data_IF_783196743696
#
_entry.id   IF_783196743696
#
_cell.length_a   1.000
_cell.length_b   1.000
_cell.length_c   1.000
_cell.angle_alpha   90.00
_cell.angle_beta   90.00
_cell.angle_gamma   90.00
#
_symmetry.space_group_name_H-M   'P 1'
#
loop_
_entity.id
_entity.type
_entity.pdbx_description
1 polymer ?
#
# COMPACT_ATOMS: atom_id res chain seq x y z
N UNK A 1 -21.81 -9.47 -48.43
CA UNK A 1 -22.07 -10.90 -47.71
C UNK A 1 -20.97 -10.86 -46.34
N UNK A 2 -22.02 -10.61 -45.51
CA UNK A 2 -21.05 -11.14 -44.00
C UNK A 2 -20.49 -12.44 -43.77
N UNK A 3 -20.07 -12.38 -42.47
CA UNK A 3 -19.99 -13.38 -41.56
C UNK A 3 -18.35 -14.11 -41.45
N UNK A 4 -17.57 -13.72 -40.73
CA UNK A 4 -17.44 -13.09 -39.46
C UNK A 4 -16.79 -15.22 -38.50
N UNK A 5 -16.33 -14.92 -37.55
CA UNK A 5 -15.57 -15.57 -36.35
C UNK A 5 -14.01 -15.80 -36.31
N UNK A 6 -14.06 -16.36 -35.02
CA UNK A 6 -14.07 -15.65 -34.01
C UNK A 6 -12.91 -15.67 -32.97
N UNK A 7 -12.21 -14.43 -32.43
CA UNK A 7 -10.69 -14.56 -31.40
C UNK A 7 -11.47 -14.33 -30.02
N UNK A 8 -12.35 -14.72 -29.34
CA UNK A 8 -12.19 -14.27 -28.16
C UNK A 8 -11.13 -13.97 -26.96
N UNK A 9 -10.61 -13.05 -27.54
CA UNK A 9 -9.39 -12.75 -26.55
C UNK A 9 -10.11 -12.56 -24.54
N UNK A 10 -10.55 -13.33 -24.07
CA UNK A 10 -10.78 -12.93 -22.70
C UNK A 10 -9.62 -12.05 -21.91
N UNK A 11 -9.53 -11.03 -21.73
CA UNK A 11 -8.91 -10.07 -21.06
C UNK A 11 -9.12 -10.38 -19.38
N UNK A 12 -7.84 -10.97 -18.90
CA UNK A 12 -7.89 -10.82 -17.90
C UNK A 12 -7.96 -9.81 -16.86
N UNK A 13 -8.76 -8.79 -16.14
CA UNK A 13 -8.53 -7.87 -15.93
C UNK A 13 -8.07 -7.37 -14.86
N UNK A 14 -6.74 -7.40 -14.76
CA UNK A 14 -5.35 -6.97 -13.43
C UNK A 14 -5.87 -6.48 -12.65
N UNK A 15 -6.98 -7.01 -11.33
CA UNK A 15 -7.07 -5.57 -10.55
C UNK A 15 -6.02 -4.39 -10.19
N UNK A 16 -5.73 -3.43 -10.82
CA UNK A 16 -4.74 -2.77 -10.16
C UNK A 16 -4.36 -2.61 -8.41
N UNK A 17 -3.48 -2.67 -7.77
CA UNK A 17 -3.29 -2.52 -6.06
C UNK A 17 -4.12 -1.16 -6.08
N UNK A 18 -5.21 -1.03 -5.09
CA UNK A 18 -5.66 -0.06 -4.54
C UNK A 18 -4.82 1.07 -4.02
N UNK A 19 -4.77 2.39 -3.58
CA UNK A 19 -3.87 3.18 -2.91
C UNK A 19 -4.39 2.78 -1.48
N UNK A 20 -3.32 3.30 -0.70
CA UNK A 20 -3.58 2.92 0.66
C UNK A 20 -4.62 3.75 1.43
N UNK A 21 -5.41 3.15 2.43
CA UNK A 21 -6.28 4.35 2.91
C UNK A 21 -5.61 5.55 4.03
N UNK A 22 -6.65 6.84 3.97
CA UNK A 22 -5.52 7.50 4.64
C UNK A 22 -7.01 8.05 5.82
N UNK A 23 -6.19 7.90 7.23
CA UNK A 23 -7.04 8.11 8.66
C UNK A 23 -7.33 9.53 8.68
N UNK A 24 -8.43 10.24 8.81
CA UNK A 24 -8.05 11.40 9.28
C UNK A 24 -8.46 11.76 10.94
N UNK A 25 -7.71 12.42 11.68
CA UNK A 25 -7.94 12.84 13.06
C UNK A 25 -9.13 13.51 13.68
N UNK A 26 -8.56 14.26 12.80
CA UNK A 26 -9.47 15.85 12.80
C UNK A 26 -11.61 15.73 13.05
N UNK A 27 -11.35 16.37 13.89
CA UNK A 27 -13.06 16.77 13.94
C UNK A 27 -13.48 17.59 12.92
N UNK A 28 -14.54 16.37 11.99
CA UNK A 28 -15.05 17.32 10.64
C UNK A 28 -16.35 17.50 11.09
N UNK A 29 -16.19 18.92 11.53
CA UNK A 29 -17.97 19.40 11.43
C UNK A 29 -18.72 19.37 10.42
N UNK A 30 -18.71 19.29 9.26
CA UNK A 30 -19.36 19.63 7.83
C UNK A 30 -19.04 18.09 7.53
N UNK A 31 -19.29 16.92 7.04
CA UNK A 31 -19.01 15.67 6.55
C UNK A 31 -19.18 15.97 5.20
N UNK A 32 -20.33 16.11 4.83
CA UNK A 32 -21.32 16.38 3.65
C UNK A 32 -20.07 17.23 2.79
N UNK A 33 -19.96 18.87 3.21
CA UNK A 33 -18.90 20.02 2.63
C UNK A 33 -17.43 19.16 2.61
N UNK A 34 -17.22 18.00 3.20
CA UNK A 34 -16.18 17.32 2.98
C UNK A 34 -16.28 16.38 1.96
N UNK A 35 -16.76 15.81 2.06
CA UNK A 35 -17.21 14.82 0.54
C UNK A 35 -17.56 15.34 -0.92
N UNK A 36 -18.17 16.64 -0.68
CA UNK A 36 -18.42 17.49 -1.95
C UNK A 36 -16.64 18.36 -2.45
N UNK A 37 -15.80 18.33 -1.71
CA UNK A 37 -14.53 18.46 -1.66
C UNK A 37 -13.75 17.59 -2.47
N UNK A 38 -13.55 16.61 -1.91
CA UNK A 38 -12.78 15.24 -2.17
C UNK A 38 -13.82 14.69 -3.63
N UNK A 39 -15.18 14.58 -3.43
CA UNK A 39 -15.45 14.51 -5.01
C UNK A 39 -15.33 15.58 -6.19
N UNK A 40 -15.03 16.61 -5.81
CA UNK A 40 -14.25 17.77 -6.93
C UNK A 40 -13.10 17.21 -7.19
N UNK A 41 -12.44 16.88 -6.15
CA UNK A 41 -10.52 16.50 -6.49
C UNK A 41 -10.69 15.15 -6.98
N UNK A 42 -11.42 14.41 -7.08
CA UNK A 42 -11.75 12.72 -7.19
C UNK A 42 -12.91 13.16 -8.44
N UNK A 43 -12.83 11.44 -8.91
CA UNK A 43 -14.63 11.52 -9.88
C UNK A 43 -15.50 11.11 -8.62
N UNK A 44 -16.69 11.14 -9.43
CA UNK A 44 -17.93 10.75 -8.60
C UNK A 44 -17.97 9.76 -7.85
N UNK A 45 -17.78 8.57 -8.34
CA UNK A 45 -17.11 7.18 -7.80
C UNK A 45 -15.87 6.93 -7.28
N UNK A 46 -15.09 7.93 -7.31
CA UNK A 46 -13.32 7.92 -7.01
C UNK A 46 -13.10 7.45 -5.88
N UNK A 47 -13.87 7.47 -5.08
CA UNK A 47 -13.43 6.98 -3.42
C UNK A 47 -14.37 6.50 -2.83
N UNK A 48 -14.19 5.95 -1.47
CA UNK A 48 -15.41 5.35 -0.74
C UNK A 48 -14.54 6.38 1.05
N UNK A 49 -15.88 7.02 1.38
CA UNK A 49 -15.11 7.70 2.52
C UNK A 49 -16.46 6.97 4.00
N UNK A 50 -15.85 6.92 4.94
CA UNK A 50 -16.11 6.17 6.01
C UNK A 50 -16.17 6.77 7.20
N UNK A 51 -17.38 6.81 7.95
CA UNK A 51 -17.04 7.91 9.52
C UNK A 51 -16.94 6.82 10.74
N UNK A 52 -15.91 6.50 11.68
CA UNK A 52 -15.89 5.87 12.78
C UNK A 52 -15.73 6.96 13.93
N UNK A 53 -15.60 6.27 15.35
CA UNK A 53 -15.73 6.94 16.33
C UNK A 53 -14.24 7.52 16.87
N UNK A 54 -13.19 6.81 16.00
CA UNK A 54 -11.98 7.12 15.95
C UNK A 54 -11.80 8.25 14.71
N UNK A 55 -12.41 8.62 14.10
CA UNK A 55 -12.42 9.32 12.89
C UNK A 55 -12.85 9.11 11.61
N UNK A 56 -12.22 9.84 10.55
CA UNK A 56 -12.86 9.50 9.05
C UNK A 56 -11.72 8.70 8.18
N UNK A 57 -12.54 7.40 7.81
CA UNK A 57 -11.57 6.66 7.04
C UNK A 57 -11.61 7.16 5.58
N UNK A 58 -10.80 7.28 4.82
CA UNK A 58 -10.86 7.25 3.16
C UNK A 58 -9.71 6.66 2.28
N UNK A 59 -10.59 6.20 1.54
CA UNK A 59 -10.04 4.81 0.60
C UNK A 59 -10.46 5.59 -0.91
N UNK A 60 -9.47 5.96 -2.07
CA UNK A 60 -9.85 6.08 -3.41
C UNK A 60 -9.19 4.91 -4.20
N UNK A 61 -9.52 4.93 -5.47
CA UNK A 61 -9.77 3.97 -6.22
C UNK A 61 -8.19 4.03 -7.79
N UNK A 62 -7.94 5.46 -7.48
CA UNK A 62 -6.66 5.82 -8.21
C UNK A 62 -5.19 6.28 -7.78
N UNK A 63 -4.65 6.33 -8.03
CA UNK A 63 -3.42 6.91 -7.47
C UNK A 63 -3.13 8.52 -7.86
N UNK A 64 -3.52 8.86 -8.93
CA UNK A 64 -3.93 10.11 -8.96
C UNK A 64 -4.82 10.80 -7.98
N UNK A 65 -6.29 10.48 -8.23
CA UNK A 65 -7.05 10.85 -6.38
C UNK A 65 -6.32 10.80 -5.62
N UNK A 66 -5.72 9.70 -4.70
CA UNK A 66 -4.86 9.48 -3.57
C UNK A 66 -3.63 11.08 -3.47
N UNK A 67 -3.42 11.31 -4.75
CA UNK A 67 -2.16 12.19 -4.60
C UNK A 67 -2.72 13.74 -4.77
N UNK A 68 -3.87 13.68 -5.26
CA UNK A 68 -4.57 15.00 -5.03
C UNK A 68 -5.03 15.08 -4.26
N UNK A 69 -5.98 14.19 -3.26
CA UNK A 69 -6.39 14.11 -1.65
C UNK A 69 -5.56 14.66 -0.76
N UNK A 70 -4.22 14.01 -0.73
CA UNK A 70 -3.52 13.91 -0.01
C UNK A 70 -2.38 15.20 0.03
N UNK A 71 -2.14 15.96 -0.96
CA UNK A 71 -2.17 17.36 -1.35
C UNK A 71 -3.08 18.19 -0.64
N UNK A 72 -4.34 18.00 -0.92
CA UNK A 72 -5.61 19.26 -0.67
C UNK A 72 -5.62 18.90 1.19
N UNK A 73 -5.41 17.82 1.73
CA UNK A 73 -5.39 17.41 3.38
C UNK A 73 -3.85 18.19 3.74
N UNK A 74 -3.15 18.42 2.68
CA UNK A 74 -1.60 18.93 3.61
C UNK A 74 -1.64 20.35 3.94
N UNK A 75 -2.32 21.18 2.46
CA UNK A 75 -2.79 22.30 2.51
C UNK A 75 -4.06 22.91 3.45
N UNK A 76 -5.08 22.32 4.10
CA UNK A 76 -5.54 22.30 4.53
C UNK A 76 -5.47 22.48 6.41
N UNK A 77 -3.81 22.22 6.60
CA UNK A 77 -3.12 21.56 7.39
C UNK A 77 -4.02 20.87 8.52
N UNK A 78 -4.63 19.85 8.11
CA UNK A 78 -5.62 18.32 8.61
C UNK A 78 -4.43 17.41 8.95
N UNK A 79 -5.09 16.66 10.30
CA UNK A 79 -4.15 15.97 11.15
C UNK A 79 -4.42 14.45 10.94
N UNK A 80 -4.22 13.93 9.40
CA UNK A 80 -4.38 13.15 8.86
C UNK A 80 -3.19 12.26 9.28
N UNK A 81 -3.29 10.64 9.45
CA UNK A 81 -2.29 9.67 9.08
C UNK A 81 -2.27 8.92 7.53
N UNK A 82 -1.59 8.83 7.55
CA UNK A 82 -1.05 8.16 5.71
C UNK A 82 -0.83 6.36 6.33
N UNK A 83 -1.71 5.27 5.95
CA UNK A 83 -1.49 3.91 5.84
C UNK A 83 -0.45 3.78 5.31
N UNK A 84 0.78 4.08 6.16
CA UNK A 84 1.95 3.19 5.07
C UNK A 84 1.76 1.91 5.17
N UNK A 85 1.63 1.60 3.77
CA UNK A 85 1.72 0.12 3.17
C UNK A 85 3.22 -0.31 3.44
N UNK A 86 3.38 -0.53 4.83
CA UNK A 86 4.46 -1.44 5.37
C UNK A 86 4.24 -2.67 4.65
N UNK A 87 4.50 -3.17 3.56
CA UNK A 87 5.09 -4.61 3.40
C UNK A 87 6.04 -4.85 3.89
N UNK A 88 5.48 -5.79 5.15
CA UNK A 88 6.26 -6.18 6.04
C UNK A 88 6.33 -7.74 5.93
N UNK A 89 7.11 -8.21 4.94
CA UNK A 89 7.42 -9.80 4.36
C UNK A 89 8.11 -10.41 5.34
N UNK A 90 7.96 -12.24 5.74
CA UNK A 90 8.33 -12.77 6.25
C UNK A 90 9.18 -13.67 6.10
N UNK A 91 10.67 -14.29 6.45
CA UNK A 91 11.42 -15.59 5.95
C UNK A 91 11.02 -15.95 7.05
N UNK A 92 10.55 -17.36 6.98
CA UNK A 92 10.76 -19.14 7.66
C UNK A 92 11.69 -19.50 7.35
N UNK A 93 12.25 -20.37 8.31
CA UNK A 93 12.90 -21.60 7.90
C UNK A 93 14.73 -21.30 7.76
N UNK A 94 14.46 -19.75 8.40
CA UNK A 94 16.07 -19.48 8.16
C UNK A 94 17.05 -19.36 9.65
N UNK A 95 17.98 -20.23 9.93
CA UNK A 95 18.41 -19.90 10.75
C UNK A 95 18.98 -18.83 11.45
N UNK A 96 18.52 -18.74 13.11
CA UNK A 96 18.84 -17.52 13.51
C UNK A 96 20.20 -16.82 13.76
N UNK A 97 21.43 -17.70 13.66
CA UNK A 97 22.38 -17.45 13.32
C UNK A 97 23.02 -16.37 11.90
N UNK A 98 22.06 -16.92 10.65
CA UNK A 98 22.33 -16.41 9.59
C UNK A 98 22.43 -14.50 9.91
N UNK A 99 23.83 -13.87 9.25
CA UNK A 99 24.35 -12.75 9.61
C UNK A 99 23.36 -12.06 8.65
N UNK A 100 22.31 -10.80 8.99
CA UNK A 100 21.52 -9.97 8.15
C UNK A 100 22.03 -9.71 6.73
N UNK A 101 23.26 -9.21 6.81
CA UNK A 101 23.63 -9.10 5.72
C UNK A 101 23.48 -9.57 4.57
N UNK A 102 23.96 -10.82 4.98
CA UNK A 102 23.92 -12.24 3.75
C UNK A 102 22.35 -12.55 3.12
N UNK A 103 21.02 -11.82 3.67
CA UNK A 103 20.10 -12.01 3.57
C UNK A 103 19.89 -10.61 2.75
N UNK A 104 20.34 -9.39 3.55
CA UNK A 104 20.12 -8.53 2.42
C UNK A 104 20.79 -8.30 0.80
N UNK A 105 21.67 -9.05 0.81
CA UNK A 105 22.13 -9.72 -0.89
C UNK A 105 22.00 -9.90 -1.27
N UNK A 106 21.02 -10.97 -0.78
CA UNK A 106 20.00 -12.33 -1.15
C UNK A 106 19.12 -11.68 -2.11
N UNK A 107 18.22 -10.72 -1.02
CA UNK A 107 17.29 -10.32 -1.52
C UNK A 107 17.42 -9.07 -2.47
N UNK A 108 18.53 -8.44 -2.36
CA UNK A 108 18.99 -7.52 -3.48
C UNK A 108 19.25 -8.26 -4.17
N UNK A 109 20.23 -9.43 -5.02
CA UNK A 109 20.20 -9.97 -6.21
C UNK A 109 19.10 -10.17 -6.43
N UNK A 110 18.09 -10.52 -5.82
CA UNK A 110 16.27 -11.04 -6.46
C UNK A 110 15.60 -9.83 -6.63
N UNK A 111 16.38 -8.56 -6.71
CA UNK A 111 15.93 -7.21 -7.28
C UNK A 111 14.57 -6.44 -6.06
N UNK A 112 15.25 -6.78 -4.78
CA UNK A 112 14.09 -6.25 -3.70
C UNK A 112 15.09 -4.89 -3.02
N UNK A 113 14.70 -3.89 -3.22
CA UNK A 113 15.22 -2.79 -2.06
C UNK A 113 14.50 -2.73 -0.71
N UNK A 114 15.76 -3.74 -0.09
CA UNK A 114 15.43 -4.24 1.69
C UNK A 114 16.20 -2.52 2.19
N UNK A 115 14.92 -2.02 2.86
CA UNK A 115 14.90 -1.15 4.16
C UNK A 115 15.76 -1.60 5.69
N UNK A 116 14.80 -2.56 6.01
CA UNK A 116 15.28 -3.25 7.44
C UNK A 116 14.87 -4.32 7.09
N UNK A 117 15.69 -5.24 7.94
CA UNK A 117 15.74 -6.66 8.51
C UNK A 117 16.05 -6.83 9.69
N UNK A 118 15.12 -7.38 10.47
CA UNK A 118 14.64 -7.78 12.19
C UNK A 118 15.02 -9.28 12.29
N UNK A 119 15.70 -10.06 12.73
CA UNK A 119 15.22 -11.01 13.44
C UNK A 119 14.01 -11.38 14.38
N UNK A 120 12.94 -11.94 13.93
CA UNK A 120 11.59 -12.19 14.59
C UNK A 120 12.00 -13.32 16.63
N UNK A 121 11.75 -12.33 17.25
CA UNK A 121 12.24 -13.10 18.36
C UNK A 121 10.85 -13.73 19.05
N UNK A 122 11.20 -15.08 19.91
CA UNK A 122 10.24 -15.78 20.32
C UNK A 122 9.35 -14.45 21.19
N UNK A 123 7.86 -14.76 21.64
CA UNK A 123 7.48 -13.70 21.98
C UNK A 123 7.63 -13.78 23.71
N UNK A 124 7.79 -14.90 24.09
CA UNK A 124 7.52 -15.43 25.73
C UNK A 124 9.42 -15.26 26.15
N UNK A 125 10.28 -16.28 25.13
CA UNK A 125 11.99 -15.97 26.23
C UNK A 125 12.45 -15.15 25.47
N UNK A 126 12.05 -13.95 24.19
CA UNK A 126 12.89 -13.03 23.82
C UNK A 126 14.40 -13.83 23.08
N UNK A 127 14.18 -15.14 22.74
CA UNK A 127 14.93 -16.02 21.94
C UNK A 127 15.22 -15.69 20.05
N UNK A 128 16.28 -15.37 19.86
CA UNK A 128 15.83 -15.37 18.61
C UNK A 128 15.62 -16.50 17.92
N UNK A 129 14.52 -16.16 16.99
CA UNK A 129 13.61 -17.20 16.24
C UNK A 129 14.55 -17.28 14.48
N UNK A 130 13.94 -18.33 13.64
CA UNK A 130 14.51 -19.11 12.77
C UNK A 130 13.64 -18.53 12.06
N UNK A 131 13.05 -16.93 12.06
CA UNK A 131 12.40 -16.62 11.27
C UNK A 131 12.94 -14.88 11.38
N UNK A 132 12.62 -14.04 9.89
CA UNK A 132 13.24 -12.96 9.73
C UNK A 132 12.19 -12.18 9.48
N UNK A 133 11.54 -10.82 9.79
CA UNK A 133 11.13 -10.35 9.51
C UNK A 133 11.61 -9.11 8.43
N UNK A 134 11.24 -8.12 7.09
CA UNK A 134 12.26 -7.18 6.10
C UNK A 134 11.28 -6.56 5.91
N UNK A 135 11.40 -5.33 5.70
CA UNK A 135 10.92 -4.52 5.21
C UNK A 135 10.77 -3.88 3.64
N UNK A 136 10.47 -3.86 2.57
CA UNK A 136 11.16 -2.83 1.41
C UNK A 136 10.19 -1.91 1.17
N UNK A 137 11.51 -0.63 0.27
CA UNK A 137 10.15 0.51 -0.18
C UNK A 137 10.21 0.29 -1.56
N UNK A 138 9.25 0.60 -2.38
CA UNK A 138 9.09 0.68 -3.39
C UNK A 138 9.70 2.23 -4.14
N UNK A 139 11.16 2.25 -3.86
CA UNK A 139 11.61 3.27 -4.20
C UNK A 139 11.96 2.92 -5.79
N UNK A 140 11.06 3.16 -6.94
CA UNK A 140 11.08 2.89 -8.53
C UNK A 140 11.20 1.76 -8.62
N UNK A 141 10.41 0.65 -8.70
CA UNK A 141 10.55 -0.15 -9.95
C UNK A 141 10.18 0.20 -11.07
N UNK A 142 10.47 0.78 -11.83
CA UNK A 142 10.29 1.06 -13.54
C UNK A 142 10.31 -0.50 -13.74
N UNK A 143 8.90 -0.82 -14.05
CA UNK A 143 8.48 -2.24 -15.20
C UNK A 143 9.48 -3.27 -14.95
N UNK A 144 9.01 -4.41 -14.34
CA UNK A 144 9.61 -5.81 -14.63
C UNK A 144 8.46 -6.66 -15.10
N UNK A 145 8.91 -6.16 -17.07
CA UNK A 145 7.89 -7.32 -17.64
C UNK A 145 8.83 -8.60 -17.01
N UNK A 146 7.59 -9.50 -16.41
CA UNK A 146 8.36 -10.76 -16.89
C UNK A 146 7.47 -11.32 -18.33
N UNK A 147 8.57 -11.59 -19.35
CA UNK A 147 8.46 -12.49 -20.18
C UNK A 147 8.58 -14.12 -19.98
#
# INVERSE_FOLDING_TARGET
MEMETDTSTNISQKKLPLPPPIFIKTNIVQFNIFCESIKQLTQPEGFLCKSSVNGLKLNTYTTDSYRKTVKFLKEKKSTFTLTNLKMKNHIEHLHHSTPVDTIKEELNSKGFTVRNIINVLHYQTKNPSHSFSWTWSPHHQTKIFLQ
#
